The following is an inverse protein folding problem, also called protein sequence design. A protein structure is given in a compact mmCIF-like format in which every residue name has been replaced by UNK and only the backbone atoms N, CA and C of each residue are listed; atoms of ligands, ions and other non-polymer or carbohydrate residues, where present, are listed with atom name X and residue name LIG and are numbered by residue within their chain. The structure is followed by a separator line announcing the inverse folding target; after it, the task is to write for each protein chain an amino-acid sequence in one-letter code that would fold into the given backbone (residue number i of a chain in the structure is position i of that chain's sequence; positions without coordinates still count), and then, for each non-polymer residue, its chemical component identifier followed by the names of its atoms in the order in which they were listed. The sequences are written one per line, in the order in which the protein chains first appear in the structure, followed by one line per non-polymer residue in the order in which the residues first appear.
data_IF_746444625992
#
_entry.id   IF_746444625992
#
_cell.length_a   1.000
_cell.length_b   1.000
_cell.length_c   1.000
_cell.angle_alpha   90.00
_cell.angle_beta   90.00
_cell.angle_gamma   90.00
#
_symmetry.space_group_name_H-M   'P 1'
#
loop_
_entity.id
_entity.type
_entity.pdbx_description
1 polymer ?
#
# COMPACT_ATOMS: atom_id res chain seq x y z
N UNK A 1 2.47 -9.86 17.67
CA UNK A 1 2.89 -11.26 16.48
C UNK A 1 3.07 -10.31 15.22
N UNK A 2 3.86 -10.17 14.63
CA UNK A 2 4.11 -9.15 13.04
C UNK A 2 3.37 -9.52 12.06
N UNK A 3 2.33 -8.75 11.56
CA UNK A 3 1.71 -8.74 10.34
C UNK A 3 2.48 -9.21 9.35
N UNK A 4 3.49 -8.59 8.84
CA UNK A 4 4.07 -8.43 7.91
C UNK A 4 5.65 -8.53 8.53
N UNK A 5 6.39 -9.35 8.14
CA UNK A 5 7.32 -10.37 8.56
C UNK A 5 8.62 -10.61 7.22
N UNK A 6 9.87 -9.87 6.89
CA UNK A 6 10.67 -9.96 5.61
C UNK A 6 11.86 -11.19 6.55
N UNK A 7 12.39 -12.01 5.65
CA UNK A 7 13.70 -12.73 6.54
C UNK A 7 14.94 -12.87 5.46
N UNK A 8 15.98 -11.97 6.19
CA UNK A 8 16.79 -11.97 4.68
C UNK A 8 16.44 -12.18 3.03
N UNK A 9 15.69 -11.69 3.22
CA UNK A 9 15.14 -11.23 1.68
C UNK A 9 16.28 -10.31 0.67
N UNK A 10 16.40 -11.37 -0.41
CA UNK A 10 17.06 -10.72 -1.57
C UNK A 10 16.40 -10.30 -2.45
N UNK A 11 16.49 -9.63 -3.52
CA UNK A 11 16.04 -9.52 -4.76
C UNK A 11 16.86 -9.13 -5.81
N UNK A 12 16.68 -9.70 -6.53
CA UNK A 12 17.85 -9.98 -8.20
C UNK A 12 16.99 -9.66 -9.22
N UNK A 13 16.96 -9.08 -10.25
CA UNK A 13 16.79 -8.86 -11.86
C UNK A 13 17.58 -8.85 -12.49
N UNK A 14 16.89 -9.52 -13.72
CA UNK A 14 18.26 -9.77 -14.94
C UNK A 14 18.92 -11.42 -14.39
N UNK A 15 19.89 -11.33 -15.54
CA UNK A 15 21.09 -12.22 -15.63
C UNK A 15 22.18 -11.97 -16.33
N UNK A 16 23.53 -12.70 -15.71
CA UNK A 16 24.42 -12.66 -16.25
C UNK A 16 25.48 -10.96 -15.73
N UNK A 17 25.98 -10.55 -16.53
CA UNK A 17 26.32 -8.68 -16.52
C UNK A 17 24.82 -7.81 -16.33
N UNK A 18 24.01 -8.20 -16.65
CA UNK A 18 22.73 -7.29 -16.43
C UNK A 18 22.00 -7.31 -15.15
N UNK A 19 22.32 -7.77 -14.43
CA UNK A 19 21.59 -8.38 -13.00
C UNK A 19 22.06 -7.08 -12.11
N UNK A 20 21.05 -6.71 -11.36
CA UNK A 20 20.44 -5.62 -11.38
C UNK A 20 20.53 -6.38 -9.29
N UNK A 21 20.86 -6.04 -8.15
CA UNK A 21 20.42 -6.48 -7.33
C UNK A 21 19.11 -5.59 -6.53
N UNK A 22 18.22 -5.56 -6.48
CA UNK A 22 16.83 -4.33 -6.15
C UNK A 22 17.24 -4.47 -4.36
N UNK A 23 16.79 -5.52 -3.44
CA UNK A 23 17.11 -5.44 -2.37
C UNK A 23 18.41 -6.61 -1.74
N UNK A 24 19.20 -6.53 -0.93
CA UNK A 24 20.37 -6.57 -0.50
C UNK A 24 19.73 -7.20 1.04
N UNK A 25 19.72 -8.72 1.40
CA UNK A 25 19.16 -8.94 2.78
C UNK A 25 18.11 -8.40 3.87
N UNK A 26 17.40 -8.16 3.55
CA UNK A 26 16.48 -7.12 3.57
C UNK A 26 15.68 -7.96 5.39
N UNK A 27 15.77 -7.82 6.51
CA UNK A 27 15.33 -8.16 8.19
C UNK A 27 14.31 -6.57 8.50
N UNK A 28 12.84 -7.15 8.17
CA UNK A 28 11.73 -5.74 8.51
C UNK A 28 10.37 -6.72 8.80
N UNK A 29 10.21 -6.19 9.86
CA UNK A 29 8.94 -6.38 10.59
C UNK A 29 7.63 -4.96 10.90
N UNK A 30 6.69 -5.67 10.44
CA UNK A 30 5.32 -4.47 10.72
C UNK A 30 4.06 -4.75 11.70
N UNK A 31 3.46 -4.00 13.14
CA UNK A 31 2.54 -4.75 13.49
C UNK A 31 1.19 -4.17 13.03
N UNK A 32 -0.15 -4.87 13.81
CA UNK A 32 -0.95 -4.06 14.20
C UNK A 32 -0.90 -2.74 14.41
N UNK A 33 -1.84 -1.58 13.89
CA UNK A 33 -2.06 -0.84 14.76
C UNK A 33 -1.00 0.69 14.62
N UNK A 34 0.02 -0.16 13.70
CA UNK A 34 0.90 1.06 13.52
C UNK A 34 1.10 1.26 11.95
N UNK A 35 1.78 2.64 12.00
CA UNK A 35 2.08 2.93 10.40
C UNK A 35 3.62 3.47 10.18
N UNK A 36 4.11 2.54 9.21
CA UNK A 36 5.32 1.93 9.05
C UNK A 36 5.79 3.03 8.23
N UNK A 37 7.00 3.74 7.60
CA UNK A 37 7.52 5.05 6.89
C UNK A 37 8.65 4.48 6.30
N UNK A 38 9.04 4.05 5.37
CA UNK A 38 9.61 3.72 4.55
C UNK A 38 10.32 5.17 3.34
N UNK A 39 11.70 5.80 3.82
CA UNK A 39 11.74 6.80 2.93
C UNK A 39 13.30 5.98 2.20
N UNK A 40 13.50 7.39 1.20
CA UNK A 40 14.72 7.02 0.26
C UNK A 40 14.90 7.62 -0.64
N UNK A 41 15.55 7.69 -1.58
CA UNK A 41 15.79 8.38 -3.01
C UNK A 41 15.38 7.64 -3.61
N UNK A 42 14.54 8.13 -5.01
CA UNK A 42 14.43 7.29 -6.11
C UNK A 42 15.07 6.12 -6.67
N UNK A 43 14.92 5.18 -6.89
CA UNK A 43 15.88 3.48 -6.83
C UNK A 43 16.45 3.08 -5.86
N UNK A 44 15.99 3.22 -4.62
CA UNK A 44 16.70 2.83 -3.52
C UNK A 44 16.10 1.29 -3.19
N UNK A 45 14.77 0.96 -3.90
CA UNK A 45 14.83 -0.84 -3.63
C UNK A 45 12.96 -0.25 -3.39
N UNK A 46 12.35 0.95 -3.24
CA UNK A 46 11.09 1.38 -1.94
C UNK A 46 9.66 0.22 -2.77
N UNK A 47 9.55 0.85 -4.01
CA UNK A 47 8.31 -0.35 -4.60
C UNK A 47 8.65 -1.54 -4.83
N UNK A 48 10.32 -2.26 -4.95
CA UNK A 48 10.43 -3.21 -5.03
C UNK A 48 10.35 -4.30 -3.69
N UNK A 49 10.35 -3.81 -2.47
CA UNK A 49 10.41 -3.86 -1.38
C UNK A 49 8.71 -3.85 -0.85
N UNK A 50 7.80 -2.98 -1.34
CA UNK A 50 6.67 -2.74 -1.62
C UNK A 50 5.75 -3.80 -1.89
N UNK A 51 6.34 -4.26 -3.31
CA UNK A 51 5.63 -5.25 -4.11
C UNK A 51 5.86 -6.30 -3.35
N UNK A 52 6.97 -6.82 -3.06
CA UNK A 52 7.28 -8.21 -2.28
C UNK A 52 6.60 -8.27 -0.99
N UNK A 53 6.53 -7.07 0.12
CA UNK A 53 6.09 -7.45 1.26
C UNK A 53 4.52 -7.85 1.26
N UNK A 54 3.76 -7.08 -0.26
CA UNK A 54 2.84 -7.36 -0.52
C UNK A 54 2.36 -8.61 -1.08
N UNK A 55 2.95 -9.39 -1.53
CA UNK A 55 2.75 -10.84 -2.38
C UNK A 55 2.82 -10.64 -3.94
N UNK A 56 3.14 -9.69 -4.68
CA UNK A 56 3.00 -9.47 -5.83
C UNK A 56 3.98 -9.87 -6.02
N UNK A 57 5.36 -9.88 -5.80
CA UNK A 57 6.43 -10.66 -6.42
C UNK A 57 7.20 -11.47 -5.61
N UNK A 58 7.67 -12.34 -6.18
CA UNK A 58 8.16 -13.29 -4.90
C UNK A 58 10.12 -12.82 -5.15
N UNK A 59 10.22 -12.78 -3.62
CA UNK A 59 12.01 -12.66 -3.31
C UNK A 59 12.76 -13.45 -4.51
N UNK A 60 14.02 -13.38 -4.83
CA UNK A 60 15.20 -14.48 -5.26
C UNK A 60 15.55 -15.21 -4.31
N UNK A 61 15.46 -15.10 -2.66
CA UNK A 61 16.13 -15.34 -1.70
C UNK A 61 15.53 -15.03 -0.38
N UNK A 62 15.26 -16.12 0.72
CA UNK A 62 14.49 -15.46 1.60
C UNK A 62 13.21 -15.51 1.69
N UNK A 63 12.69 -15.12 3.19
CA UNK A 63 11.47 -15.70 3.19
C UNK A 63 10.19 -14.15 3.76
N UNK A 64 9.08 -14.28 3.27
CA UNK A 64 8.11 -13.37 3.24
C UNK A 64 6.96 -13.78 4.14
N UNK A 65 6.60 -13.25 5.24
CA UNK A 65 5.30 -13.76 5.86
C UNK A 65 4.31 -12.85 6.16
N UNK A 66 3.21 -13.09 5.95
CA UNK A 66 1.94 -12.37 5.78
C UNK A 66 0.91 -12.86 6.42
N UNK A 67 0.65 -12.26 7.22
CA UNK A 67 -0.46 -12.80 8.64
C UNK A 67 -0.15 -14.30 8.52
N UNK A 68 0.75 -14.43 9.23
CA UNK A 68 1.63 -15.85 9.63
C UNK A 68 1.98 -16.79 8.73
N UNK A 69 1.51 -16.21 7.26
CA UNK A 69 1.46 -17.27 6.13
C UNK A 69 2.76 -17.32 5.75
N UNK A 70 3.89 -17.96 5.18
CA UNK A 70 4.81 -17.49 4.33
C UNK A 70 4.25 -18.02 2.75
N UNK A 71 4.82 -16.94 2.23
CA UNK A 71 4.02 -16.62 0.98
C UNK A 71 4.79 -17.66 -0.06
N UNK A 72 6.09 -18.06 -0.18
CA UNK A 72 6.48 -18.73 -1.08
C UNK A 72 6.44 -20.06 -0.69
N UNK A 73 5.31 -20.40 0.28
CA UNK A 73 4.92 -22.33 0.28
C UNK A 73 3.41 -22.10 0.29
N UNK A 74 2.79 -21.46 -0.02
CA UNK A 74 1.21 -21.19 -0.62
C UNK A 74 1.00 -21.04 -1.70
N UNK A 75 -0.16 -21.81 -2.70
CA UNK A 75 -0.08 -21.75 -3.34
C UNK A 75 -0.83 -20.43 -4.18
N UNK A 76 -0.45 -20.23 -5.64
CA UNK A 76 -1.08 -19.11 -6.43
C UNK A 76 -2.21 -18.82 -6.18
N UNK A 77 -3.37 -19.72 -5.83
CA UNK A 77 -4.89 -19.42 -5.54
C UNK A 77 -4.90 -18.62 -4.00
N UNK A 78 -4.34 -19.12 -3.07
CA UNK A 78 -4.15 -19.04 -1.91
C UNK A 78 -3.54 -17.54 -1.71
N UNK A 79 -2.33 -17.06 -2.08
CA UNK A 79 -1.90 -16.15 -2.75
C UNK A 79 -3.04 -14.84 -3.03
N UNK A 80 -3.41 -15.09 -4.02
CA UNK A 80 -4.47 -14.16 -4.65
C UNK A 80 -5.39 -14.17 -3.50
N UNK A 81 -5.94 -14.97 -2.84
CA UNK A 81 -7.27 -14.92 -1.78
C UNK A 81 -6.49 -14.18 -0.38
N UNK A 82 -5.51 -14.29 -0.21
CA UNK A 82 -4.57 -13.21 0.74
C UNK A 82 -4.19 -11.46 0.28
N UNK A 83 -4.32 -11.61 -0.96
CA UNK A 83 -3.83 -10.50 -1.67
C UNK A 83 -5.70 -9.62 -1.43
N UNK A 84 -6.58 -10.23 -2.10
CA UNK A 84 -8.04 -10.09 -2.16
C UNK A 84 -8.84 -9.56 -0.41
N UNK A 85 -8.29 -10.70 0.26
CA UNK A 85 -8.72 -10.27 1.51
C UNK A 85 -8.31 -9.61 2.68
N UNK A 86 -6.89 -9.60 2.67
CA UNK A 86 -6.05 -9.00 3.53
C UNK A 86 -5.08 -7.44 3.41
N UNK A 87 -4.58 -7.48 2.06
CA UNK A 87 -3.96 -6.22 1.22
C UNK A 87 -4.97 -5.75 0.66
N UNK A 88 -4.46 -4.25 1.00
CA UNK A 88 -5.08 -3.28 0.08
C UNK A 88 -3.91 -2.14 -0.53
N UNK A 89 -3.71 -2.09 -1.79
CA UNK A 89 -2.35 -1.26 -2.65
C UNK A 89 -3.24 -0.09 -2.97
N UNK A 90 -1.93 1.09 -2.63
CA UNK A 90 -1.84 2.66 -3.22
C UNK A 90 -0.59 2.34 -4.23
N UNK A 91 -0.90 2.47 -5.55
CA UNK A 91 0.12 2.37 -6.08
C UNK A 91 0.47 3.88 -7.05
N UNK A 92 1.67 4.12 -7.58
CA UNK A 92 1.85 5.42 -7.92
C UNK A 92 1.01 5.82 -9.14
N UNK A 93 0.77 4.89 -9.72
CA UNK A 93 0.11 4.72 -11.46
C UNK A 93 -1.53 4.51 -10.98
N UNK A 94 -1.86 5.05 -9.93
CA UNK A 94 -3.44 5.00 -9.20
C UNK A 94 -4.30 3.71 -9.58
N UNK A 95 -3.83 3.33 -10.99
CA UNK A 95 -4.62 1.87 -11.64
C UNK A 95 -6.09 1.74 -11.29
N UNK A 96 -6.57 3.09 -11.42
CA UNK A 96 -7.84 3.16 -12.02
C UNK A 96 -8.42 2.80 -13.39
N UNK A 97 -9.35 1.70 -13.32
CA UNK A 97 -10.03 1.46 -14.19
C UNK A 97 -10.48 2.65 -15.38
N UNK A 98 -9.94 2.89 -16.87
CA UNK A 98 -9.86 4.52 -17.42
C UNK A 98 -11.54 4.53 -17.81
N UNK A 99 -12.29 3.37 -18.22
CA UNK A 99 -13.58 3.21 -18.67
C UNK A 99 -14.33 3.11 -17.74
N UNK A 100 -14.02 3.10 -16.87
CA UNK A 100 -15.19 3.24 -15.19
C UNK A 100 -15.29 4.30 -14.71
N UNK A 101 -16.68 4.66 -14.22
CA UNK A 101 -16.44 6.00 -13.51
C UNK A 101 -16.09 5.65 -11.96
N UNK A 102 -15.59 6.32 -11.22
CA UNK A 102 -15.53 6.25 -9.45
C UNK A 102 -16.36 5.81 -9.09
N UNK A 103 -17.52 5.71 -9.21
CA UNK A 103 -18.84 4.79 -8.80
C UNK A 103 -18.73 3.00 -8.50
N UNK A 104 -18.49 2.56 -9.97
CA UNK A 104 -18.12 1.40 -10.80
C UNK A 104 -16.72 0.91 -10.14
N UNK A 105 -15.75 1.48 -9.79
CA UNK A 105 -14.55 1.29 -9.30
C UNK A 105 -15.08 0.17 -7.88
N UNK A 106 -15.71 0.94 -6.90
CA UNK A 106 -16.32 0.12 -6.26
C UNK A 106 -16.88 -1.29 -6.52
N UNK A 107 -17.94 -1.09 -6.86
CA UNK A 107 -18.72 -2.19 -8.19
C UNK A 107 -17.80 -3.48 -8.44
N UNK A 108 -16.64 -2.72 -9.13
CA UNK A 108 -15.98 -3.73 -9.24
C UNK A 108 -15.49 -4.63 -8.09
N UNK A 109 -14.38 -4.00 -7.14
CA UNK A 109 -14.29 -4.42 -5.67
C UNK A 109 -15.55 -5.14 -5.24
N UNK A 110 -16.58 -5.28 -5.35
CA UNK A 110 -17.87 -5.60 -4.68
C UNK A 110 -18.00 -7.25 -5.90
N UNK A 111 -17.95 -6.96 -7.56
CA UNK A 111 -17.82 -7.98 -8.21
C UNK A 111 -16.78 -9.18 -7.63
N UNK A 112 -15.44 -8.78 -7.30
CA UNK A 112 -14.52 -9.73 -7.18
C UNK A 112 -13.75 -10.08 -5.46
N UNK A 113 -14.87 -9.40 -4.57
CA UNK A 113 -14.55 -9.77 -3.37
C UNK A 113 -16.17 -9.28 -2.57
N UNK A 114 -16.49 -10.93 -2.73
CA UNK A 114 -18.12 -11.02 -1.91
C UNK A 114 -18.67 -10.18 -1.08
N UNK A 115 -17.53 -10.53 0.07
CA UNK A 115 -18.01 -10.18 1.71
C UNK A 115 -16.72 -9.30 2.05
N UNK A 116 -17.16 -8.69 2.96
CA UNK A 116 -16.08 -8.02 4.02
C UNK A 116 -15.58 -6.60 3.79
N UNK A 117 -16.50 -6.15 2.75
CA UNK A 117 -15.84 -4.58 2.10
C UNK A 117 -16.61 -3.58 3.18
N UNK A 118 -16.53 -2.32 3.23
CA UNK A 118 -17.01 -1.64 4.37
C UNK A 118 -18.00 -1.62 3.84
N UNK A 119 -19.30 -1.35 4.59
CA UNK A 119 -20.92 -0.95 4.62
C UNK A 119 -20.83 0.57 3.55
N UNK A 120 -22.64 1.19 3.12
CA UNK A 120 -22.18 1.91 1.99
C UNK A 120 -22.32 3.32 2.75
N UNK A 121 -22.35 3.04 4.65
CA UNK A 121 -22.23 4.47 5.85
C UNK A 121 -20.91 4.87 5.84
N UNK A 122 -20.15 3.71 6.03
CA UNK A 122 -18.32 4.20 6.20
C UNK A 122 -17.84 4.48 4.51
N UNK A 123 -18.42 3.73 3.61
CA UNK A 123 -17.81 4.36 2.13
C UNK A 123 -18.40 5.67 2.09
N UNK A 124 -19.64 6.33 2.66
CA UNK A 124 -19.84 7.65 2.16
C UNK A 124 -18.73 8.98 3.45
N UNK A 125 -18.81 7.75 4.28
CA UNK A 125 -18.16 8.97 5.34
C UNK A 125 -16.33 8.79 4.85
N UNK A 126 -15.82 7.76 4.37
CA UNK A 126 -14.47 7.88 3.56
C UNK A 126 -14.60 8.53 2.50
N UNK A 127 -15.83 8.74 1.36
CA UNK A 127 -15.55 9.70 0.42
C UNK A 127 -15.77 11.27 0.47
N UNK A 128 -16.43 11.46 1.83
CA UNK A 128 -16.56 12.69 2.29
C UNK A 128 -15.37 13.11 2.96
N UNK A 129 -14.48 12.32 3.70
CA UNK A 129 -13.20 12.43 4.34
C UNK A 129 -12.01 13.19 3.18
N UNK A 130 -12.38 12.28 2.30
CA UNK A 130 -11.05 12.20 1.01
C UNK A 130 -11.72 13.19 -0.04
N UNK A 131 -12.67 14.24 0.26
CA UNK A 131 -13.11 15.54 -0.33
C UNK A 131 -13.59 14.72 -2.14
N UNK A 132 -13.90 13.87 -2.38
CA UNK A 132 -14.19 12.79 -3.77
C UNK A 132 -15.90 12.46 -3.50
N UNK A 133 -16.67 13.05 -2.99
CA UNK A 133 -18.13 12.51 -3.07
C UNK A 133 -18.57 12.70 -3.90
N UNK A 134 -18.27 14.31 -4.36
CA UNK A 134 -19.04 14.75 -5.97
C UNK A 134 -18.90 13.91 -6.85
N UNK A 135 -17.64 13.40 -7.07
CA UNK A 135 -17.10 13.17 -8.20
C UNK A 135 -17.41 11.46 -8.35
N UNK A 136 -18.14 11.12 -7.82
CA UNK A 136 -18.51 9.47 -7.88
C UNK A 136 -18.99 9.00 -9.64
N UNK A 137 -19.69 10.17 -10.35
CA UNK A 137 -20.20 10.09 -11.57
C UNK A 137 -19.06 10.48 -12.60
N UNK A 138 -18.11 10.87 -12.69
CA UNK A 138 -17.02 10.72 -13.22
C UNK A 138 -16.01 10.03 -13.34
N UNK A 139 -15.80 10.07 -14.68
CA UNK A 139 -14.41 9.15 -15.49
C UNK A 139 -13.17 9.22 -14.53
N UNK A 140 -11.74 8.40 -14.48
CA UNK A 140 -10.56 9.40 -14.03
C UNK A 140 -9.98 10.02 -14.77
N UNK A 141 -10.30 10.34 -16.29
CA UNK A 141 -9.84 11.13 -17.15
C UNK A 141 -10.25 12.76 -16.91
N UNK A 142 -11.05 12.46 -16.11
CA UNK A 142 -12.11 14.01 -15.84
C UNK A 142 -11.78 14.50 -14.45
N UNK A 143 -10.50 13.63 -13.60
CA UNK A 143 -9.78 13.92 -12.44
C UNK A 143 -8.86 14.50 -12.72
N UNK A 144 -8.34 15.01 -11.41
CA UNK A 144 -6.94 15.88 -11.30
C UNK A 144 -6.16 14.60 -10.73
N UNK A 145 -4.79 14.76 -10.93
CA UNK A 145 -3.77 14.22 -10.26
C UNK A 145 -4.37 13.33 -8.80
N UNK A 146 -4.66 14.59 -7.90
CA UNK A 146 -4.93 14.34 -6.25
C UNK A 146 -5.85 14.20 -6.30
N UNK A 147 -7.07 14.31 -7.40
CA UNK A 147 -8.32 13.37 -7.30
C UNK A 147 -8.49 11.74 -7.44
N UNK A 148 -7.70 11.80 -8.41
CA UNK A 148 -7.20 10.30 -8.78
C UNK A 148 -6.44 9.75 -7.60
N UNK A 149 -5.21 9.76 -6.89
CA UNK A 149 -5.13 9.63 -6.14
C UNK A 149 -5.71 9.18 -4.63
N UNK A 150 -6.53 10.58 -4.76
CA UNK A 150 -7.74 9.96 -3.57
C UNK A 150 -8.62 9.02 -3.67
N UNK A 151 -9.40 8.57 -4.77
CA UNK A 151 -9.88 7.51 -5.69
C UNK A 151 -9.32 6.52 -5.44
N UNK A 152 -8.41 6.67 -5.64
CA UNK A 152 -7.52 5.29 -5.54
C UNK A 152 -7.09 4.74 -4.14
N UNK A 153 -6.84 6.00 -3.36
CA UNK A 153 -7.09 5.31 -1.56
C UNK A 153 -8.47 4.62 -1.21
N UNK A 154 -9.07 5.50 -1.70
CA UNK A 154 -10.76 5.22 -1.34
C UNK A 154 -11.19 3.87 -1.77
N UNK A 155 -10.54 3.14 -3.08
CA UNK A 155 -10.87 1.87 -3.51
C UNK A 155 -9.72 1.13 -3.07
N UNK A 156 -8.94 1.38 -2.59
CA UNK A 156 -8.02 0.47 -1.71
C UNK A 156 -8.70 -0.01 -0.13
N UNK A 157 -9.29 0.80 0.47
CA UNK A 157 -9.73 0.89 1.70
C UNK A 157 -11.21 0.82 1.60
N UNK A 158 -11.62 0.32 0.51
CA UNK A 158 -13.49 0.23 0.23
C UNK A 158 -13.11 -1.73 0.42
N UNK A 159 -12.42 -2.09 0.20
CA UNK A 159 -12.07 -3.63 0.48
C UNK A 159 -11.57 -4.08 2.06
N UNK A 160 -11.87 -3.30 3.01
CA UNK A 160 -11.35 -2.93 3.96
C UNK A 160 -10.16 -4.17 4.31
N UNK A 161 -9.24 -3.80 4.27
CA UNK A 161 -7.93 -4.59 4.33
C UNK A 161 -7.67 -4.28 5.78
N UNK A 162 -6.55 -5.52 6.41
CA UNK A 162 -5.69 -5.09 7.50
C UNK A 162 -4.34 -4.66 7.39
N UNK A 163 -3.95 -4.86 6.11
CA UNK A 163 -2.58 -4.08 5.53
C UNK A 163 -2.86 -3.27 4.71
N UNK A 164 -2.49 -2.13 4.62
CA UNK A 164 -2.66 -1.02 3.64
C UNK A 164 -0.62 -0.98 3.31
N UNK A 165 -0.88 -1.13 1.56
CA UNK A 165 0.45 -0.84 1.18
C UNK A 165 0.55 0.51 0.18
N UNK A 166 0.76 1.70 0.33
CA UNK A 166 0.90 2.55 -0.54
C UNK A 166 2.17 2.74 -0.88
N UNK A 167 2.18 3.36 -1.98
CA UNK A 167 3.79 3.74 -2.93
C UNK A 167 3.64 5.22 -3.67
N UNK A 168 3.61 6.10 -2.88
CA UNK A 168 3.99 7.59 -2.85
C UNK A 168 2.76 7.78 -3.14
N UNK A 169 1.93 7.53 -1.81
CA UNK A 169 0.22 7.96 -1.64
C UNK A 169 0.22 9.45 -1.45
N UNK A 170 1.24 10.43 -1.44
CA UNK A 170 0.91 12.00 -1.64
C UNK A 170 1.60 12.32 -2.60
N UNK A 171 2.05 11.97 -3.55
CA UNK A 171 3.36 12.76 -4.71
C UNK A 171 2.13 13.82 -5.44
N UNK A 172 0.88 13.73 -5.57
CA UNK A 172 0.05 14.51 -6.38
C UNK A 172 -0.79 15.37 -5.71
N UNK A 173 -0.84 15.47 -4.30
CA UNK A 173 -1.36 16.12 -3.58
C UNK A 173 -0.65 17.42 -2.54
N UNK A 174 -1.56 18.94 -2.55
CA UNK A 174 -0.71 19.27 -1.62
C UNK A 174 -0.67 19.37 -0.38
N UNK A 175 -0.55 20.45 0.83
CA UNK A 175 0.34 19.84 1.84
C UNK A 175 -1.42 20.10 2.46
N UNK A 176 -2.51 20.84 2.39
CA UNK A 176 -4.10 20.55 3.06
C UNK A 176 -4.34 18.92 2.65
N UNK A 177 -4.03 18.44 1.67
CA UNK A 177 -4.79 17.29 1.23
C UNK A 177 -3.65 15.55 1.58
N UNK A 178 -2.25 15.95 2.09
CA UNK A 178 -1.50 15.37 2.77
C UNK A 178 -1.41 15.17 4.26
N UNK A 179 -1.84 16.49 4.77
CA UNK A 179 -2.28 16.19 6.53
C UNK A 179 -3.69 15.48 6.40
N UNK A 180 -4.63 15.47 6.01
CA UNK A 180 -5.80 14.34 5.76
C UNK A 180 -5.92 13.35 5.55
N UNK A 181 -4.84 13.21 4.51
CA UNK A 181 -4.69 12.12 4.24
C UNK A 181 -3.72 10.86 5.76
N UNK A 182 -2.88 12.04 5.77
CA UNK A 182 -1.75 11.19 6.75
C UNK A 182 -2.72 10.92 7.84
N UNK A 183 -3.61 12.01 8.16
CA UNK A 183 -4.33 11.71 9.57
C UNK A 183 -5.31 10.22 9.24
N UNK A 184 -5.90 10.38 8.05
CA UNK A 184 -6.43 8.91 7.92
C UNK A 184 -5.94 7.84 8.06
N UNK A 185 -4.43 7.68 7.43
CA UNK A 185 -3.59 6.52 7.62
C UNK A 185 -3.74 6.34 9.30
N UNK A 186 -2.94 7.13 10.16
CA UNK A 186 -2.71 7.21 11.41
C UNK A 186 -3.89 7.08 12.28
N UNK A 187 -5.04 7.24 11.91
CA UNK A 187 -6.61 6.54 12.15
C UNK A 187 -7.02 4.95 11.40
N UNK A 188 -6.26 4.70 10.71
CA UNK A 188 -7.01 3.19 9.49
C UNK A 188 -5.88 2.57 11.46
N UNK A 189 -4.28 2.95 11.32
CA UNK A 189 -3.87 1.82 12.05
C UNK A 189 -4.05 2.19 13.81
N UNK A 190 -4.15 3.33 14.71
CA UNK A 190 -5.01 3.63 15.37
C UNK A 190 -6.23 3.01 16.48
N UNK A 191 -7.19 3.36 15.50
CA UNK A 191 -8.68 3.05 15.73
C UNK A 191 -9.29 1.93 15.37
N UNK A 192 -9.29 1.92 13.65
CA UNK A 192 -9.30 0.06 13.21
C UNK A 192 -8.09 -0.86 13.28
N UNK A 193 -6.86 -0.48 13.85
CA UNK A 193 -6.17 -1.72 14.43
C UNK A 193 -5.38 -2.07 12.99
N UNK A 194 -5.13 -1.68 12.44
CA UNK A 194 -4.79 -1.96 10.56
C UNK A 194 -3.19 -1.77 10.63
N UNK A 195 -2.11 -2.46 10.00
CA UNK A 195 -0.78 -2.15 9.77
C UNK A 195 -1.05 -1.10 8.29
N UNK A 196 -0.23 -0.10 8.45
CA UNK A 196 -0.11 0.63 7.18
C UNK A 196 1.43 1.02 6.98
N UNK A 197 1.54 0.63 5.70
CA UNK A 197 2.85 0.74 5.30
C UNK A 197 3.36 1.40 3.88
N UNK A 198 3.63 2.36 3.96
CA UNK A 198 4.21 3.69 3.41
C UNK A 198 5.32 3.82 2.95
N UNK A 199 5.78 3.72 1.35
CA UNK A 199 6.78 4.05 0.95
C UNK A 199 7.14 5.57 0.21
N UNK A 200 7.50 6.15 0.43
CA UNK A 200 7.78 7.79 -0.51
C UNK A 200 8.74 8.38 0.57
N UNK A 201 9.05 9.45 -0.80
CA UNK A 201 10.12 10.55 -0.12
C UNK A 201 9.61 11.77 0.58
N UNK A 202 7.93 12.19 0.66
CA UNK A 202 7.48 13.12 1.35
C UNK A 202 7.70 13.13 2.63
N UNK A 203 8.44 14.02 3.43
CA UNK A 203 8.79 14.48 4.72
C UNK A 203 7.81 15.03 5.72
N UNK A 204 6.49 15.20 4.55
CA UNK A 204 5.75 15.57 5.57
C UNK A 204 4.31 14.79 6.01
N UNK A 205 4.62 13.27 5.85
CA UNK A 205 4.33 12.06 5.73
C UNK A 205 4.54 11.43 7.63
N UNK A 206 5.92 12.43 8.10
CA UNK A 206 7.11 12.47 9.07
C UNK A 206 6.30 11.73 10.44
N UNK A 207 5.78 12.66 10.87
CA UNK A 207 4.63 13.11 11.34
C UNK A 207 3.22 12.00 12.50
N UNK A 208 3.22 10.92 11.31
CA UNK A 208 1.64 10.51 11.33
C UNK A 208 2.34 8.89 11.03
N UNK A 209 3.86 8.65 11.36
CA UNK A 209 4.71 7.27 11.63
C UNK A 209 4.70 7.07 12.72
N UNK A 210 4.68 5.63 13.34
CA UNK A 210 4.91 4.93 14.49
C UNK A 210 6.49 4.73 14.04
N UNK A 211 6.95 4.46 13.01
CA UNK A 211 8.04 3.86 12.78
C UNK A 211 8.66 4.44 11.45
N UNK A 212 9.99 4.83 11.40
CA UNK A 212 10.47 5.38 10.26
C UNK A 212 11.97 4.30 10.04
N UNK A 213 12.28 3.87 8.88
CA UNK A 213 13.11 3.47 7.91
C UNK A 213 13.56 3.97 6.46
N UNK A 214 14.73 4.26 6.64
CA UNK A 214 15.48 4.57 5.52
C UNK A 214 16.10 3.07 4.69
N UNK A 215 15.73 3.67 3.05
CA UNK A 215 15.85 2.48 2.21
C UNK A 215 17.30 3.02 1.49
N UNK A 216 18.45 2.47 1.43
CA UNK A 216 19.46 3.12 0.29
C UNK A 216 19.60 1.75 0.04
N UNK A 217 20.40 1.44 -1.28
CA UNK A 217 20.83 0.91 -2.49
C UNK A 217 20.43 -0.32 -1.94
N UNK A 218 19.35 -0.65 -1.89
CA UNK A 218 18.42 -1.57 -1.55
C UNK A 218 18.82 -2.54 0.06
N UNK A 219 19.22 -1.73 0.95
CA UNK A 219 19.09 -1.88 2.13
C UNK A 219 18.17 -1.17 3.14
N UNK A 220 17.85 -1.29 4.27
CA UNK A 220 16.88 -0.86 5.01
C UNK A 220 17.46 -1.18 6.59
N UNK A 221 17.46 0.00 7.14
CA UNK A 221 17.78 0.56 9.03
C UNK A 221 16.68 1.51 9.20
N UNK A 222 16.60 0.86 10.50
CA UNK A 222 15.18 1.66 11.44
C UNK A 222 15.69 2.76 11.70
N UNK A 223 15.58 4.33 11.48
CA UNK A 223 15.99 5.28 11.98
C UNK A 223 15.04 6.06 13.11
N UNK A 224 13.98 5.71 13.23
CA UNK A 224 13.12 5.65 14.21
C UNK A 224 11.87 4.80 14.83
#
# INVERSE_FOLDING_TARGET
MAIIELKNVKKVYGTGAAQVVALKNINFKANLGEVVLIMGPSGAGKSTFLTIAGSLQKPTTGEVIVNGQNIARISARASDHLRLTQLGFVLQAYNLVPFLKIREQFELVNKVKKAGNINQEKLQELLKQLGINSLLNKYPSELSGGQQQRAAIARALYANPQILLADEPTASLDSENVAEVGQLFKNLAKKYNKAVLLVTHDPRLKQYADHIYEMMDGKIKQAF
#
